data_IF_154990411651
#
_entry.id   IF_154990411651
#
_cell.length_a   1.000
_cell.length_b   1.000
_cell.length_c   1.000
_cell.angle_alpha   90.00
_cell.angle_beta   90.00
_cell.angle_gamma   90.00
#
_symmetry.space_group_name_H-M   'P 1'
#
loop_
_entity.id
_entity.type
_entity.pdbx_description
1 polymer ?
#
# COMPACT_ATOMS: atom_id res chain seq x y z
N UNK A 1 -22.90 -12.95 -20.12
CA UNK A 1 -22.70 -11.96 -19.59
C UNK A 1 -21.68 -12.07 -18.00
N UNK A 2 -20.77 -12.46 -17.79
CA UNK A 2 -19.83 -12.53 -17.12
C UNK A 2 -19.75 -11.03 -15.63
N UNK A 3 -20.46 -11.63 -14.79
CA UNK A 3 -20.63 -10.29 -13.50
C UNK A 3 -19.15 -10.43 -13.74
N UNK A 4 -18.02 -9.18 -13.74
CA UNK A 4 -17.06 -9.68 -12.86
C UNK A 4 -16.77 -9.32 -11.11
N UNK A 5 -16.54 -10.31 -11.01
CA UNK A 5 -15.93 -10.95 -9.57
C UNK A 5 -14.90 -9.75 -9.31
N UNK A 6 -15.52 -8.61 -8.47
CA UNK A 6 -14.52 -7.70 -8.29
C UNK A 6 -13.81 -8.32 -7.21
N UNK A 7 -12.26 -8.08 -7.43
CA UNK A 7 -11.39 -8.48 -6.30
C UNK A 7 -11.86 -7.81 -5.00
N UNK A 8 -10.93 -8.93 -3.67
CA UNK A 8 -11.20 -8.55 -2.73
C UNK A 8 -10.42 -7.20 -2.41
N UNK A 9 -9.49 -6.74 -2.84
CA UNK A 9 -8.68 -5.79 -2.91
C UNK A 9 -9.49 -4.48 -3.59
N UNK A 10 -10.14 -4.74 -4.33
CA UNK A 10 -11.22 -3.61 -5.17
C UNK A 10 -12.12 -3.62 -4.41
N UNK A 11 -12.93 -4.11 -3.19
CA UNK A 11 -13.74 -3.95 -3.09
C UNK A 11 -13.11 -3.18 -1.50
N UNK A 12 -12.48 -3.71 -0.92
CA UNK A 12 -11.84 -3.56 0.01
C UNK A 12 -11.42 -1.67 0.09
N UNK A 13 -10.81 -1.50 -1.14
CA UNK A 13 -10.80 0.42 -1.64
C UNK A 13 -12.03 1.01 -1.92
N UNK A 14 -13.11 0.74 -2.47
CA UNK A 14 -14.24 1.14 -2.47
C UNK A 14 -14.92 1.21 -1.36
N UNK A 15 -14.74 0.39 -0.32
CA UNK A 15 -15.93 0.46 0.73
C UNK A 15 -15.01 1.20 1.90
N UNK A 16 -13.28 1.34 1.68
CA UNK A 16 -12.57 1.85 2.84
C UNK A 16 -12.64 0.87 3.78
N UNK A 17 -12.84 -0.44 3.81
CA UNK A 17 -12.47 -1.64 4.81
C UNK A 17 -11.10 -1.24 5.30
N UNK A 18 -10.99 -0.86 6.76
CA UNK A 18 -9.72 -0.20 7.34
C UNK A 18 -9.28 -1.93 7.96
N UNK A 19 -9.92 -2.60 8.28
CA UNK A 19 -8.98 -4.16 8.45
C UNK A 19 -8.30 -4.87 7.33
N UNK A 20 -9.29 -5.18 6.51
CA UNK A 20 -9.07 -5.92 5.07
C UNK A 20 -7.47 -4.81 4.61
N UNK A 21 -7.59 -3.13 4.69
CA UNK A 21 -6.19 -2.59 4.50
C UNK A 21 -4.83 -3.33 5.45
N UNK A 22 -5.30 -3.05 6.28
CA UNK A 22 -4.08 -3.44 7.40
C UNK A 22 -3.48 -5.15 7.35
N UNK A 23 -4.96 -5.44 7.10
CA UNK A 23 -3.80 -7.05 6.79
C UNK A 23 -3.41 -7.25 5.29
N UNK A 24 -3.78 -6.23 4.23
CA UNK A 24 -3.12 -6.15 3.00
C UNK A 24 -1.58 -5.85 2.82
N UNK A 25 -1.80 -4.24 3.79
CA UNK A 25 -0.30 -3.94 4.13
C UNK A 25 0.72 -4.78 4.56
N UNK A 26 0.16 -5.76 5.38
CA UNK A 26 1.05 -6.83 6.21
C UNK A 26 1.37 -8.05 5.42
N UNK A 27 0.58 -8.17 4.09
CA UNK A 27 1.31 -9.30 3.61
C UNK A 27 2.95 -9.09 2.44
N UNK A 28 3.14 -10.64 2.27
CA UNK A 28 4.58 -10.74 1.16
C UNK A 28 4.63 -10.02 0.32
N UNK A 29 5.42 -8.79 -0.24
CA UNK A 29 5.33 -8.64 -1.49
C UNK A 29 4.77 -8.94 -2.74
N UNK A 30 5.25 -10.25 -2.96
CA UNK A 30 4.89 -10.79 -4.33
C UNK A 30 3.73 -10.95 -4.38
N UNK A 31 2.60 -11.35 -3.20
CA UNK A 31 1.25 -11.61 -2.66
C UNK A 31 0.51 -9.87 -2.87
N UNK A 32 1.20 -9.15 -2.79
CA UNK A 32 0.70 -7.58 -2.23
C UNK A 32 0.90 -7.31 -4.42
N UNK A 33 1.68 -7.39 -4.84
CA UNK A 33 2.27 -7.52 -5.93
C UNK A 33 0.93 -8.03 -7.43
N UNK A 34 0.44 -9.36 -6.45
CA UNK A 34 -0.35 -9.97 -7.50
C UNK A 34 -1.88 -9.42 -7.70
N UNK A 35 -2.21 -9.05 -6.53
CA UNK A 35 -3.63 -8.75 -5.89
C UNK A 35 -3.27 -6.74 -6.29
N UNK A 36 -2.56 -5.96 -6.58
CA UNK A 36 -2.14 -4.62 -7.21
C UNK A 36 -2.81 -4.65 -8.70
N UNK A 37 -1.69 -5.92 -9.18
CA UNK A 37 -1.37 -6.02 -10.92
C UNK A 37 -3.09 -6.47 -11.20
N UNK A 38 -3.74 -7.33 -10.81
CA UNK A 38 -5.02 -7.23 -10.33
C UNK A 38 -6.15 -6.47 -10.77
N UNK A 39 -5.76 -5.22 -10.35
CA UNK A 39 -6.91 -4.17 -10.33
C UNK A 39 -6.91 -3.36 -11.66
N UNK A 40 -8.03 -3.10 -11.55
CA UNK A 40 -8.24 -2.03 -12.64
C UNK A 40 -7.67 -0.56 -12.60
N UNK A 41 -7.42 0.05 -13.30
CA UNK A 41 -6.31 1.45 -13.33
C UNK A 41 -6.98 2.77 -12.69
N UNK A 42 -8.88 2.58 -12.82
CA UNK A 42 -9.14 3.34 -11.65
C UNK A 42 -9.26 3.13 -10.59
N UNK A 43 -8.43 1.99 -10.13
CA UNK A 43 -8.50 1.66 -8.71
C UNK A 43 -7.52 1.19 -8.11
N UNK A 44 -6.18 1.83 -9.02
CA UNK A 44 -5.19 1.64 -8.43
C UNK A 44 -4.75 3.03 -8.38
N UNK A 45 -5.07 3.86 -8.69
CA UNK A 45 -5.60 5.61 -7.74
C UNK A 45 -6.18 5.90 -6.66
N UNK A 46 -7.60 5.66 -6.36
CA UNK A 46 -8.27 5.25 -5.13
C UNK A 46 -7.56 4.33 -4.36
N UNK A 47 -6.30 2.94 -4.80
CA UNK A 47 -5.91 2.69 -3.78
C UNK A 47 -4.47 3.62 -3.06
N UNK A 48 -4.06 4.09 -3.79
CA UNK A 48 -3.28 5.35 -3.52
C UNK A 48 -3.79 6.19 -2.50
N UNK A 49 -5.08 7.08 -3.06
CA UNK A 49 -5.67 7.93 -1.93
C UNK A 49 -5.95 7.49 -0.98
N UNK A 50 -6.31 5.95 -0.74
CA UNK A 50 -6.96 6.14 0.46
C UNK A 50 -4.94 5.36 1.23
N UNK A 51 -4.45 5.26 0.89
CA UNK A 51 -3.24 4.58 1.49
C UNK A 51 -2.45 6.24 1.60
N UNK A 52 -2.23 6.89 1.29
CA UNK A 52 -2.06 8.43 1.52
C UNK A 52 -3.33 8.93 2.74
N UNK A 53 -4.18 8.56 2.83
CA UNK A 53 -4.94 8.90 4.01
C UNK A 53 -4.34 8.13 5.16
N UNK A 54 -4.22 7.42 4.94
CA UNK A 54 -3.48 6.37 6.17
C UNK A 54 -2.14 6.73 6.30
N UNK A 55 -1.89 7.29 5.75
CA UNK A 55 -0.22 7.82 5.81
C UNK A 55 -0.09 9.10 6.34
N UNK A 56 -1.60 9.83 5.91
CA UNK A 56 -1.37 11.62 6.60
C UNK A 56 -1.90 11.02 8.15
N UNK A 57 -2.91 10.29 8.44
CA UNK A 57 -3.10 9.79 9.68
C UNK A 57 -2.29 9.19 10.63
N UNK A 58 -0.79 9.19 10.04
CA UNK A 58 0.02 8.23 11.09
C UNK A 58 0.10 6.64 11.06
N UNK A 59 -1.29 6.04 10.28
CA UNK A 59 -1.25 4.44 10.35
C UNK A 59 -0.22 3.90 9.35
N UNK A 60 0.39 2.66 10.07
CA UNK A 60 1.27 1.86 9.59
C UNK A 60 2.15 2.69 8.42
N UNK A 61 2.90 3.64 9.06
CA UNK A 61 3.55 4.71 8.53
C UNK A 61 4.56 4.08 7.12
N UNK A 62 5.01 3.04 7.75
CA UNK A 62 6.43 2.31 7.09
C UNK A 62 5.55 1.72 5.77
N UNK A 63 4.99 0.31 6.37
CA UNK A 63 3.85 -0.37 5.49
C UNK A 63 3.25 0.17 4.08
N UNK A 64 2.69 1.37 4.70
CA UNK A 64 2.45 2.25 3.86
C UNK A 64 2.93 2.99 2.80
N UNK A 65 4.14 3.67 3.08
CA UNK A 65 4.91 4.05 2.28
C UNK A 65 5.94 3.46 1.33
N UNK A 66 6.17 2.09 2.12
CA UNK A 66 6.94 1.07 1.14
C UNK A 66 5.85 0.44 -0.10
N UNK A 67 4.42 0.28 0.50
CA UNK A 67 3.62 -0.04 -0.25
C UNK A 67 2.94 0.94 -1.48
N UNK A 68 3.13 2.31 -1.06
CA UNK A 68 2.82 3.52 -2.01
C UNK A 68 3.70 3.21 -3.41
N UNK A 69 5.10 3.12 -2.75
CA UNK A 69 6.42 3.00 -3.66
C UNK A 69 6.62 1.62 -4.62
N UNK A 70 5.94 0.89 -3.87
CA UNK A 70 5.93 -0.43 -4.73
C UNK A 70 4.64 -0.73 -5.95
N UNK A 71 3.84 0.00 -5.29
CA UNK A 71 2.43 -0.13 -6.46
C UNK A 71 2.77 1.26 -7.29
N UNK A 72 3.71 2.15 -7.36
CA UNK A 72 3.83 2.88 -8.55
C UNK A 72 4.87 2.57 -9.84
N UNK A 73 5.50 1.33 -8.72
CA UNK A 73 7.31 0.55 -9.83
C UNK A 73 6.00 -0.27 -10.67
N UNK A 74 4.80 -1.29 -9.95
CA UNK A 74 4.09 -2.38 -10.13
C UNK A 74 3.29 -1.85 -11.78
N UNK A 75 2.72 -0.64 -11.31
CA UNK A 75 1.77 -0.17 -12.07
C UNK A 75 2.10 1.06 -12.97
N UNK A 76 3.65 1.32 -13.07
CA UNK A 76 3.87 2.30 -14.00
C UNK A 76 3.53 2.45 -15.50
N UNK A 77 3.04 1.70 -15.82
CA UNK A 77 2.56 2.15 -17.24
C UNK A 77 1.01 2.55 -17.26
N UNK A 78 0.42 2.37 -15.64
CA UNK A 78 -0.86 3.18 -15.76
C UNK A 78 -1.03 4.66 -15.53
N UNK A 79 0.23 5.19 -15.56
CA UNK A 79 0.83 6.41 -15.32
C UNK A 79 1.82 6.94 -16.71
N UNK A 80 2.04 6.28 -17.40
CA UNK A 80 2.55 6.55 -18.59
C UNK A 80 1.71 6.71 -19.68
N UNK A 81 0.13 6.58 -19.70
CA UNK A 81 -0.58 6.79 -21.10
C UNK A 81 -0.31 8.32 -21.19
N UNK A 82 -0.42 8.11 -22.56
CA UNK A 82 -0.71 9.53 -23.13
C UNK A 82 -1.95 10.42 -22.75
N UNK A 83 -1.52 11.55 -22.89
CA UNK A 83 -2.67 12.86 -23.05
C UNK A 83 -3.11 12.71 -24.49
N UNK A 84 -4.14 11.72 -24.41
CA UNK A 84 -4.85 11.97 -25.86
C UNK A 84 -5.88 13.34 -25.30
N UNK A 85 -6.06 14.29 -26.27
CA UNK A 85 -6.54 14.91 -25.72
C UNK A 85 -8.20 14.64 -26.31
N UNK A 86 -9.09 14.56 -25.42
CA UNK A 86 -10.45 14.07 -25.90
C UNK A 86 -10.47 15.70 -26.31
N UNK A 87 -10.50 15.88 -27.32
CA UNK A 87 -11.17 17.57 -27.92
C UNK A 87 -12.79 16.81 -28.11
N UNK A 88 -13.50 17.44 -27.10
CA UNK A 88 -14.91 17.50 -27.37
C UNK A 88 -15.43 18.22 -27.96
N UNK A 89 -16.30 17.96 -29.28
CA UNK A 89 -16.86 18.63 -29.69
C UNK A 89 -17.75 19.79 -29.65
N UNK A 90 -17.88 20.16 -27.91
CA UNK A 90 -18.67 21.14 -27.99
C UNK A 90 -17.74 22.40 -26.86
N UNK A 91 -16.77 22.70 -27.28
CA UNK A 91 -15.83 23.51 -26.53
C UNK A 91 -15.55 23.76 -24.59
N UNK A 92 -16.41 22.55 -23.98
CA UNK A 92 -16.32 22.32 -22.43
C UNK A 92 -14.86 21.63 -22.62
N UNK A 93 -13.72 21.73 -21.76
CA UNK A 93 -12.94 21.17 -21.31
C UNK A 93 -12.86 20.61 -20.28
N UNK A 94 -13.56 19.10 -21.17
CA UNK A 94 -13.14 17.68 -20.62
C UNK A 94 -11.77 17.60 -19.61
N UNK A 95 -11.62 17.56 -18.60
CA UNK A 95 -10.51 17.71 -17.72
C UNK A 95 -10.45 16.06 -18.27
N UNK A 96 -9.35 15.82 -19.08
CA UNK A 96 -9.05 14.26 -19.48
C UNK A 96 -8.68 13.37 -18.11
N UNK A 97 -9.77 12.54 -17.80
CA UNK A 97 -9.77 11.02 -16.86
C UNK A 97 -7.88 11.29 -16.52
N UNK A 98 -6.96 10.74 -17.50
CA UNK A 98 -5.89 11.54 -17.49
C UNK A 98 -5.03 12.46 -16.80
N UNK A 99 -5.83 13.41 -16.79
CA UNK A 99 -5.33 14.82 -16.11
C UNK A 99 -5.89 14.47 -14.11
N UNK A 100 -6.85 13.81 -14.40
CA UNK A 100 -7.52 13.57 -12.86
C UNK A 100 -6.64 12.64 -12.16
N UNK A 101 -5.91 11.61 -12.70
CA UNK A 101 -4.84 10.64 -12.09
C UNK A 101 -3.68 11.35 -12.33
N UNK A 102 -3.27 12.25 -13.29
CA UNK A 102 -2.15 12.72 -12.70
C UNK A 102 -2.08 13.99 -11.43
N UNK A 103 -3.05 14.49 -11.74
CA UNK A 103 -3.45 15.66 -10.29
C UNK A 103 -3.53 14.56 -8.81
N UNK A 104 -4.16 13.39 -8.77
CA UNK A 104 -4.27 12.63 -7.63
C UNK A 104 -2.66 12.08 -7.65
N UNK A 105 -2.16 11.41 -8.62
CA UNK A 105 -0.64 11.11 -8.00
C UNK A 105 0.19 12.47 -8.33
N UNK A 106 -0.06 13.48 -8.26
CA UNK A 106 0.99 14.64 -7.66
C UNK A 106 0.57 15.21 -6.04
N UNK A 107 -0.76 14.87 -5.75
CA UNK A 107 -1.04 14.94 -4.76
C UNK A 107 -0.77 14.11 -3.45
N UNK A 108 -0.43 12.54 -3.82
CA UNK A 108 0.01 11.43 -2.87
C UNK A 108 1.77 12.30 -2.92
N UNK A 109 2.14 12.55 -4.52
CA UNK A 109 3.51 12.58 -3.76
C UNK A 109 4.16 13.88 -3.00
N UNK A 110 3.29 14.70 -3.09
CA UNK A 110 2.90 15.88 -2.13
C UNK A 110 3.18 15.92 -1.25
N UNK A 111 1.96 14.97 -0.38
CA UNK A 111 1.55 14.58 0.66
C UNK A 111 2.84 13.32 1.62
N UNK A 112 3.44 12.81 0.51
CA UNK A 112 4.61 12.05 1.34
C UNK A 112 5.81 13.14 1.27
N UNK A 113 6.23 13.89 0.48
CA UNK A 113 7.20 14.90 0.35
C UNK A 113 7.30 15.65 1.61
N UNK A 114 6.24 15.65 2.13
CA UNK A 114 6.18 17.21 3.39
C UNK A 114 6.18 16.27 4.24
N UNK A 115 6.30 14.92 4.12
CA UNK A 115 6.68 14.66 5.61
C UNK A 115 8.35 14.49 5.98
N UNK A 116 8.98 14.61 4.93
CA UNK A 116 10.55 14.62 4.91
C UNK A 116 10.87 13.08 5.37
N UNK A 117 10.01 11.82 5.22
CA UNK A 117 10.69 10.48 5.67
C UNK A 117 11.64 10.29 5.00
N UNK A 118 12.80 10.04 5.78
CA UNK A 118 14.11 9.67 5.50
C UNK A 118 13.47 8.09 5.64
N UNK A 119 13.42 7.48 4.41
CA UNK A 119 13.47 6.12 4.28
C UNK A 119 14.24 5.06 4.86
N UNK A 120 15.79 5.52 4.83
CA UNK A 120 17.10 4.82 5.45
C UNK A 120 16.65 4.81 7.09
N UNK A 121 15.96 5.51 7.66
CA UNK A 121 15.91 5.59 9.19
C UNK A 121 14.81 5.15 9.58
N UNK A 122 13.85 4.56 8.46
CA UNK A 122 12.52 3.64 8.92
C UNK A 122 13.23 2.20 8.69
N UNK A 123 13.71 1.95 7.67
CA UNK A 123 14.51 0.87 7.22
C UNK A 123 15.05 0.35 8.08
N UNK A 124 16.32 0.91 9.32
CA UNK A 124 17.25 0.75 10.17
C UNK A 124 16.42 0.58 11.33
N UNK A 125 15.24 1.56 11.72
CA UNK A 125 14.39 1.30 13.04
C UNK A 125 13.67 -0.06 12.69
N UNK A 126 12.67 -0.54 11.82
CA UNK A 126 11.89 -2.01 11.65
C UNK A 126 12.93 -3.01 11.44
N UNK A 127 14.18 -2.54 11.06
CA UNK A 127 15.26 -3.83 11.70
C UNK A 127 15.83 -4.29 12.43
N UNK A 128 15.75 -3.41 13.37
CA UNK A 128 16.13 -3.26 15.19
C UNK A 128 14.94 -3.95 16.08
N UNK A 129 13.66 -3.20 14.99
CA UNK A 129 12.50 -3.91 15.90
C UNK A 129 11.77 -5.58 15.21
N UNK A 130 12.52 -6.00 13.92
CA UNK A 130 12.62 -7.38 13.71
C UNK A 130 13.05 -8.13 14.66
N UNK A 131 14.83 -7.94 14.78
CA UNK A 131 15.59 -8.08 15.73
C UNK A 131 15.61 -8.45 17.30
N UNK A 132 14.47 -7.32 17.71
CA UNK A 132 14.36 -7.44 19.11
C UNK A 132 13.32 -8.47 19.51
N UNK A 133 12.02 -8.40 18.22
CA UNK A 133 10.75 -9.83 18.58
C UNK A 133 11.41 -10.85 18.17
N UNK A 134 12.37 -10.95 17.26
CA UNK A 134 13.02 -12.55 17.07
C UNK A 134 13.90 -12.95 17.99
N UNK A 135 14.56 -11.88 18.86
CA UNK A 135 15.27 -11.87 19.97
C UNK A 135 14.34 -12.16 21.45
N UNK A 136 12.95 -11.84 21.37
CA UNK A 136 12.18 -11.92 22.69
C UNK A 136 11.55 -13.57 21.82
N UNK A 137 10.84 -13.95 21.06
CA UNK A 137 10.76 -15.14 21.07
C UNK A 137 11.19 -16.12 21.16
N UNK A 138 12.62 -16.14 20.29
CA UNK A 138 13.63 -17.36 21.19
C UNK A 138 13.87 -17.46 22.62
N UNK A 139 13.70 -16.17 23.53
CA UNK A 139 13.81 -16.16 25.04
C UNK A 139 12.36 -16.88 25.49
N UNK A 140 11.55 -17.16 24.42
CA UNK A 140 9.80 -17.85 25.00
C UNK A 140 10.54 -19.14 24.75
N UNK A 141 10.84 -19.69 23.72
CA UNK A 141 10.83 -20.91 23.12
C UNK A 141 12.00 -21.43 24.75
N UNK A 142 13.12 -20.91 25.02
CA UNK A 142 14.01 -21.44 26.16
C UNK A 142 13.32 -21.72 26.95
N UNK A 143 12.05 -21.09 27.49
CA UNK A 143 11.69 -21.17 28.63
C UNK A 143 10.20 -22.39 28.73
N UNK A 144 10.33 -22.92 27.71
CA UNK A 144 9.53 -24.32 27.37
C UNK A 144 10.06 -25.48 28.14
N UNK A 145 11.33 -25.23 27.21
CA UNK A 145 12.31 -26.45 27.40
C UNK A 145 13.12 -26.40 28.87
N UNK A 146 12.71 -25.84 29.61
CA UNK A 146 13.26 -26.02 31.17
C UNK A 146 12.80 -27.65 31.53
N UNK A 147 13.71 -28.58 31.93
CA UNK A 147 13.80 -29.74 32.44
C UNK A 147 13.08 -29.80 34.02
N UNK A 148 11.71 -29.85 34.12
CA UNK A 148 11.08 -29.94 35.61
C UNK A 148 12.27 -31.20 36.34
N UNK A 149 13.01 -30.62 37.36
CA UNK A 149 13.70 -31.83 38.13
C UNK A 149 11.92 -32.25 39.31
N UNK A 150 11.90 -33.19 38.77
CA UNK A 150 10.68 -34.13 39.84
C UNK A 150 12.06 -34.83 41.16
N UNK A 151 11.58 -34.02 41.76
CA UNK A 151 12.34 -34.82 43.35
C UNK A 151 11.54 -35.81 43.22
N UNK A 152 12.45 -37.08 43.69
CA UNK A 152 11.80 -38.56 43.84
C UNK A 152 11.74 -38.56 45.80
#
# INVERSE_FOLDING_TARGET
MQLGHSSALEQAIISKNKDFLYTFLELQDETKEKMVRGLPDRCVILLLEVLTELFENKEMRYEVILTIRQTLSWRRNTFKASAVDVVSKEGEREVSEHAERMNALKRVLISINKEKVDLNKVYELKGRMCYIRDSLDERVEEKENVPVCREQ
#
